data_IF_713416230076
#
_entry.id   IF_713416230076
#
_cell.length_a   1.000
_cell.length_b   1.000
_cell.length_c   1.000
_cell.angle_alpha   90.00
_cell.angle_beta   90.00
_cell.angle_gamma   90.00
#
_symmetry.space_group_name_H-M   'P 1'
#
loop_
_entity.id
_entity.type
_entity.pdbx_description
1 polymer ?
#
# COMPACT_ATOMS: atom_id res chain seq x y z
N UNK A 1 -6.48 14.47 6.29
CA UNK A 1 -4.89 14.18 6.11
C UNK A 1 -4.31 14.66 7.12
N UNK A 2 -3.87 14.06 7.83
CA UNK A 2 -2.98 14.41 9.12
C UNK A 2 -1.49 15.09 8.83
N UNK A 3 -1.45 15.54 10.05
CA UNK A 3 -0.01 16.21 9.84
C UNK A 3 0.68 16.15 11.32
N UNK A 4 2.14 15.25 10.86
CA UNK A 4 3.13 14.23 11.12
C UNK A 4 4.37 16.07 11.26
N UNK A 5 5.15 15.85 12.02
CA UNK A 5 6.16 16.52 12.10
C UNK A 5 7.56 15.15 12.30
N UNK A 6 8.33 14.77 11.55
CA UNK A 6 9.01 13.85 11.20
C UNK A 6 10.32 13.83 10.87
N UNK A 7 11.62 13.79 11.34
CA UNK A 7 12.52 14.06 10.38
C UNK A 7 12.80 13.26 9.27
N UNK A 8 13.30 13.55 8.38
CA UNK A 8 13.48 13.14 6.85
C UNK A 8 15.17 13.27 6.39
N UNK A 9 15.34 11.98 5.58
CA UNK A 9 16.87 12.29 5.28
C UNK A 9 16.73 12.55 4.10
N UNK A 10 17.36 14.30 3.94
CA UNK A 10 16.87 14.71 2.72
C UNK A 10 17.25 14.66 1.63
N UNK A 11 18.76 13.47 1.61
CA UNK A 11 19.38 13.53 0.59
C UNK A 11 18.44 11.71 -0.64
N UNK A 12 18.12 10.87 0.85
CA UNK A 12 17.15 10.11 0.32
C UNK A 12 15.37 10.63 -0.40
N UNK A 13 15.48 11.97 0.48
CA UNK A 13 13.87 12.68 0.00
C UNK A 13 14.22 13.31 -0.99
N UNK A 14 15.68 13.69 -2.07
CA UNK A 14 16.00 14.27 -3.27
C UNK A 14 16.60 13.08 -3.73
N UNK A 15 16.62 12.06 -3.68
CA UNK A 15 16.83 10.80 -4.71
C UNK A 15 15.51 10.51 -5.16
N UNK A 16 14.03 9.88 -4.00
CA UNK A 16 12.64 10.02 -4.40
C UNK A 16 12.22 10.96 -5.25
N UNK A 17 12.31 12.01 -4.92
CA UNK A 17 12.02 13.17 -5.78
C UNK A 17 12.46 12.88 -7.31
N UNK A 18 13.41 12.81 -7.54
CA UNK A 18 14.53 12.52 -9.02
C UNK A 18 13.72 11.21 -9.89
N UNK A 19 13.45 10.15 -8.62
CA UNK A 19 12.75 8.90 -9.22
C UNK A 19 12.05 8.48 -9.14
N UNK A 20 10.66 9.83 -8.47
CA UNK A 20 9.04 9.80 -8.37
C UNK A 20 8.73 11.01 -9.16
N UNK A 21 9.80 11.50 -10.07
CA UNK A 21 9.05 12.41 -10.67
C UNK A 21 8.28 14.28 -9.67
N UNK A 22 8.23 13.71 -9.00
CA UNK A 22 7.59 14.85 -8.17
C UNK A 22 7.94 16.19 -7.82
N UNK A 23 7.29 17.18 -7.75
CA UNK A 23 7.34 18.90 -7.20
C UNK A 23 7.44 19.22 -5.99
N UNK A 24 7.03 18.60 -5.19
CA UNK A 24 6.97 18.77 -3.43
C UNK A 24 7.30 17.96 -2.62
N UNK A 25 7.64 17.92 -1.53
CA UNK A 25 8.15 17.19 -0.45
C UNK A 25 6.77 16.27 -0.27
N UNK A 26 5.67 16.88 0.02
CA UNK A 26 3.95 15.98 0.16
C UNK A 26 3.86 15.21 -0.94
N UNK A 27 4.25 15.82 -2.07
CA UNK A 27 3.94 14.35 -3.36
C UNK A 27 4.83 13.33 -3.24
N UNK A 28 5.92 13.68 -3.06
CA UNK A 28 7.57 12.51 -2.69
C UNK A 28 7.17 11.60 -1.99
N UNK A 29 6.46 11.90 -0.78
CA UNK A 29 6.29 11.11 0.58
C UNK A 29 4.94 10.16 0.12
N UNK A 30 3.85 11.05 -0.34
CA UNK A 30 2.60 10.23 -0.45
C UNK A 30 3.05 9.56 -1.59
N UNK A 31 3.96 9.35 -2.73
CA UNK A 31 3.97 8.85 -4.13
C UNK A 31 4.88 7.80 -3.21
N UNK A 32 5.87 7.52 -2.70
CA UNK A 32 6.43 6.91 -2.09
C UNK A 32 5.41 5.82 -1.18
N UNK A 33 4.85 6.39 -0.25
CA UNK A 33 4.10 5.71 1.03
C UNK A 33 3.27 4.91 0.22
N UNK A 34 2.27 5.39 -1.17
CA UNK A 34 1.77 4.25 -2.03
C UNK A 34 2.50 3.29 -2.70
N UNK A 35 3.52 3.82 -3.09
CA UNK A 35 4.46 2.18 -3.71
C UNK A 35 4.71 1.21 -2.40
N UNK A 36 5.28 1.90 -1.38
CA UNK A 36 5.22 0.70 -0.32
C UNK A 36 4.42 -0.17 0.31
N UNK A 37 2.77 0.55 0.11
CA UNK A 37 2.01 -0.34 0.07
C UNK A 37 1.57 -0.81 -1.36
N UNK A 38 1.45 -0.50 -2.10
CA UNK A 38 1.21 -1.53 -3.38
C UNK A 38 0.97 -3.27 -3.24
N UNK A 39 2.52 -3.44 -2.78
CA UNK A 39 2.85 -4.33 -2.50
C UNK A 39 1.90 -5.49 -2.03
N UNK A 40 1.57 -4.71 -0.66
CA UNK A 40 0.38 -5.26 0.28
C UNK A 40 -1.45 -5.40 -0.79
N UNK A 41 -1.29 -4.12 -1.00
CA UNK A 41 -2.52 -4.16 -1.70
C UNK A 41 -2.80 -5.22 -2.90
N UNK A 42 -1.86 -5.82 -3.96
CA UNK A 42 -1.96 -6.82 -4.59
C UNK A 42 -1.80 -7.84 -4.00
N UNK A 43 -1.08 -8.49 -2.68
CA UNK A 43 -1.24 -9.44 -1.99
C UNK A 43 -2.38 -10.05 -1.33
N UNK A 44 -3.24 -8.59 -0.94
CA UNK A 44 -4.74 -8.37 -0.22
C UNK A 44 -5.27 -8.98 -1.37
N UNK A 45 -5.32 -8.58 -2.39
CA UNK A 45 -6.46 -8.45 -3.47
C UNK A 45 -6.18 -9.67 -3.84
N UNK A 46 -4.99 -10.57 -4.07
CA UNK A 46 -5.12 -11.85 -4.56
C UNK A 46 -5.49 -13.34 -3.66
N UNK A 47 -5.55 -12.27 -2.32
CA UNK A 47 -6.07 -13.18 -1.01
C UNK A 47 -7.11 -13.23 -1.15
N UNK A 48 -7.88 -12.68 -1.66
CA UNK A 48 -9.71 -12.36 -1.58
C UNK A 48 -10.50 -12.70 -3.11
N UNK A 49 -9.25 -12.58 -3.72
CA UNK A 49 -9.38 -13.53 -5.13
C UNK A 49 -9.66 -14.81 -4.88
N UNK A 50 -8.84 -15.59 -4.03
CA UNK A 50 -8.38 -16.94 -3.97
C UNK A 50 -9.88 -17.21 -2.79
N UNK A 51 -9.90 -16.76 -2.01
CA UNK A 51 -11.42 -16.44 -1.24
C UNK A 51 -12.67 -16.67 -1.97
N UNK A 52 -13.11 -15.32 -3.02
CA UNK A 52 -13.73 -16.12 -3.86
C UNK A 52 -13.93 -16.81 -4.79
N UNK A 53 -13.15 -17.39 -4.98
CA UNK A 53 -12.65 -18.58 -6.17
C UNK A 53 -12.84 -20.31 -5.21
N UNK A 54 -12.64 -19.81 -3.60
CA UNK A 54 -13.06 -20.88 -3.27
C UNK A 54 -14.76 -21.34 -3.11
N UNK A 55 -14.70 -23.01 -3.06
CA UNK A 55 -16.15 -23.52 -3.41
C UNK A 55 -16.52 -22.96 -2.03
N UNK A 56 -18.34 -22.48 -2.02
CA UNK A 56 -19.38 -22.53 -1.63
C UNK A 56 -19.12 -23.82 -0.76
N UNK A 57 -18.52 -24.11 -0.06
CA UNK A 57 -19.14 -25.00 1.23
C UNK A 57 -20.20 -24.78 1.36
N UNK A 58 -21.36 -25.35 2.13
CA UNK A 58 -23.05 -25.10 2.47
C UNK A 58 -22.28 -24.30 4.09
N UNK A 59 -22.15 -23.24 4.23
CA UNK A 59 -21.92 -22.60 5.33
C UNK A 59 -22.61 -22.88 6.42
N UNK A 60 -23.70 -23.45 6.55
CA UNK A 60 -24.26 -23.93 7.51
C UNK A 60 -23.64 -25.36 8.07
N UNK A 61 -23.21 -26.18 7.93
CA UNK A 61 -22.02 -27.36 7.77
C UNK A 61 -20.66 -27.29 8.41
N UNK A 62 -20.08 -25.65 8.46
CA UNK A 62 -18.82 -25.16 8.61
C UNK A 62 -18.60 -24.24 9.94
N UNK A 63 -19.95 -24.49 10.46
CA UNK A 63 -19.93 -23.51 11.98
C UNK A 63 -20.64 -24.66 13.04
N UNK A 64 -20.77 -25.73 12.79
CA UNK A 64 -20.77 -26.78 13.44
C UNK A 64 -19.58 -27.53 14.45
#
# INVERSE_FOLDING_TARGET
MGKHLIDIDEVALGMARTELGTATIKETVNAALRLATSDRAQRVAAALDELAAAPKEDRAAGWR
#
